data_IF_528120980028
#
_entry.id   IF_528120980028
#
_cell.length_a   1.000
_cell.length_b   1.000
_cell.length_c   1.000
_cell.angle_alpha   90.00
_cell.angle_beta   90.00
_cell.angle_gamma   90.00
#
_symmetry.space_group_name_H-M   'P 1'
#
loop_
_entity.id
_entity.type
_entity.pdbx_description
1 polymer ?
#
# COMPACT_ATOMS: atom_id res chain seq x y z
N UNK A 1 35.85 -0.22 -1.64
CA UNK A 1 34.59 -0.14 -1.31
C UNK A 1 34.71 -0.33 0.21
N UNK A 2 34.22 0.42 0.74
CA UNK A 2 34.01 0.09 2.44
C UNK A 2 32.92 -1.39 2.27
N UNK A 3 33.59 -2.28 3.14
CA UNK A 3 32.48 -3.27 3.49
C UNK A 3 31.05 -3.14 4.22
N UNK A 4 30.22 -2.96 3.40
CA UNK A 4 29.07 -2.24 3.38
C UNK A 4 28.33 -3.56 4.41
N UNK A 5 27.48 -3.53 5.59
CA UNK A 5 26.55 -4.14 6.27
C UNK A 5 25.29 -4.39 5.75
N UNK A 6 25.09 -5.69 6.28
CA UNK A 6 23.71 -6.13 5.51
C UNK A 6 22.60 -5.42 5.61
N UNK A 7 22.07 -4.90 4.64
CA UNK A 7 21.24 -4.28 5.41
C UNK A 7 19.87 -4.64 6.02
N UNK A 8 19.95 -3.97 7.17
CA UNK A 8 18.60 -4.38 7.99
C UNK A 8 17.63 -3.69 7.72
N UNK A 9 16.00 -4.12 7.87
CA UNK A 9 14.89 -3.55 7.77
C UNK A 9 14.81 -2.23 8.66
N UNK A 10 14.26 -1.25 8.20
CA UNK A 10 13.72 -0.23 9.35
C UNK A 10 12.38 -0.50 10.36
N UNK A 11 12.87 -0.31 11.18
CA UNK A 11 12.55 -0.21 12.69
C UNK A 11 11.09 0.83 12.87
N UNK A 12 10.65 1.87 11.62
CA UNK A 12 10.09 2.61 11.85
C UNK A 12 8.69 2.71 11.52
N UNK A 13 7.62 3.07 11.86
CA UNK A 13 6.46 3.25 11.53
C UNK A 13 6.33 2.40 9.93
N UNK A 14 4.98 1.38 9.65
CA UNK A 14 5.19 1.05 8.78
C UNK A 14 3.39 1.80 7.92
N UNK A 15 3.81 1.90 6.52
CA UNK A 15 2.63 2.21 6.06
C UNK A 15 1.72 1.04 5.52
N UNK A 16 0.59 0.69 5.82
CA UNK A 16 -0.07 -0.33 5.24
C UNK A 16 -0.56 0.06 3.82
N UNK A 17 -0.44 -0.50 2.66
CA UNK A 17 -0.63 0.00 1.07
C UNK A 17 -2.15 -1.02 0.31
N UNK A 18 -2.76 -0.59 -0.29
CA UNK A 18 -3.53 -1.61 -0.88
C UNK A 18 -4.44 -0.81 -1.74
N UNK A 19 -5.33 -1.40 -2.56
CA UNK A 19 -6.37 -1.18 -3.34
C UNK A 19 -7.81 -1.49 -2.77
N UNK A 20 -8.99 -0.90 -2.76
CA UNK A 20 -10.22 -1.73 -2.79
C UNK A 20 -10.76 -0.99 -4.48
N UNK A 21 -11.59 -2.55 -4.84
CA UNK A 21 -11.74 -2.66 -6.15
C UNK A 21 -13.23 -3.13 -5.85
N UNK A 22 -14.24 -2.31 -6.36
CA UNK A 22 -15.92 -2.87 -6.31
C UNK A 22 -16.03 -3.24 -8.28
N UNK A 23 -16.01 -4.51 -8.22
CA UNK A 23 -16.88 -5.12 -9.66
C UNK A 23 -18.23 -5.35 -10.07
N UNK A 24 -18.61 -5.11 -11.45
CA UNK A 24 -19.81 -5.96 -12.00
C UNK A 24 -19.70 -7.37 -11.76
N UNK A 25 -20.59 -7.75 -11.09
CA UNK A 25 -20.58 -9.24 -11.14
C UNK A 25 -20.94 -10.09 -12.31
N UNK A 26 -21.62 -9.56 -13.24
CA UNK A 26 -21.91 -10.24 -14.26
C UNK A 26 -20.95 -9.86 -15.33
N UNK A 27 -19.94 -8.65 -15.41
CA UNK A 27 -18.70 -8.74 -16.34
C UNK A 27 -17.31 -8.55 -15.63
N UNK A 28 -17.56 -9.03 -14.80
CA UNK A 28 -16.39 -8.84 -13.55
C UNK A 28 -15.48 -6.92 -13.63
N UNK A 29 -16.09 -6.18 -14.86
CA UNK A 29 -15.19 -5.49 -14.49
C UNK A 29 -15.31 -4.45 -13.44
N UNK A 30 -14.19 -3.50 -13.11
CA UNK A 30 -14.40 -2.99 -12.12
C UNK A 30 -14.93 -1.79 -12.58
N UNK A 31 -16.02 -0.92 -11.19
CA UNK A 31 -16.34 -0.10 -11.72
C UNK A 31 -15.80 1.06 -10.82
N UNK A 32 -15.61 0.61 -9.55
CA UNK A 32 -15.09 1.59 -8.59
C UNK A 32 -13.20 1.06 -8.46
N UNK A 33 -11.91 2.35 -8.05
CA UNK A 33 -10.59 1.65 -7.68
C UNK A 33 -10.48 2.76 -6.92
N UNK A 34 -10.01 2.73 -5.57
CA UNK A 34 -9.54 3.56 -4.60
C UNK A 34 -8.74 2.89 -4.04
N UNK A 35 -7.90 4.15 -3.25
CA UNK A 35 -6.12 3.91 -2.47
C UNK A 35 -6.73 3.70 -0.84
N UNK A 36 -6.19 2.78 -0.76
CA UNK A 36 -5.78 2.09 0.64
C UNK A 36 -4.39 2.73 0.83
N UNK A 37 -4.09 3.68 2.21
CA UNK A 37 -3.27 4.12 2.78
C UNK A 37 -3.28 4.37 3.61
N UNK A 38 -2.67 3.61 5.02
CA UNK A 38 -2.79 3.91 6.09
C UNK A 38 -1.61 3.65 7.49
N UNK A 39 -1.33 4.62 8.23
CA UNK A 39 0.11 4.85 8.83
C UNK A 39 0.85 5.27 8.27
N UNK A 40 2.38 5.21 8.82
CA UNK A 40 3.73 5.19 8.58
C UNK A 40 3.66 6.89 8.06
N UNK A 41 4.15 7.01 6.84
CA UNK A 41 4.49 8.54 6.13
C UNK A 41 4.04 9.06 5.10
N UNK A 42 3.29 7.95 4.43
CA UNK A 42 2.25 8.73 3.20
C UNK A 42 1.31 9.11 3.65
N UNK A 43 0.56 10.13 2.92
CA UNK A 43 -0.66 11.35 3.30
C UNK A 43 -2.16 9.71 3.71
N UNK A 44 -2.72 9.67 4.51
CA UNK A 44 -4.00 8.88 4.40
C UNK A 44 -4.93 8.82 3.55
N UNK A 45 -5.27 7.60 3.29
CA UNK A 45 -6.26 7.54 2.02
C UNK A 45 -7.14 5.76 2.32
N UNK A 46 -8.40 6.14 2.30
CA UNK A 46 -9.49 5.50 3.06
C UNK A 46 -10.40 5.53 2.05
N UNK A 47 -11.18 4.31 1.92
CA UNK A 47 -11.69 4.19 0.91
C UNK A 47 -12.85 5.00 0.37
#
# INVERSE_FOLDING_TARGET
GMPKERFPPANGPATLSGVYVETDDRTGKAIRVRMIRIGGRLEEARP
#
